data_IF_312464282017
#
_entry.id   IF_312464282017
#
_cell.length_a   1.000
_cell.length_b   1.000
_cell.length_c   1.000
_cell.angle_alpha   90.00
_cell.angle_beta   90.00
_cell.angle_gamma   90.00
#
_symmetry.space_group_name_H-M   'P 1'
#
loop_
_entity.id
_entity.type
_entity.pdbx_description
1 polymer ?
#
# COMPACT_ATOMS: atom_id res chain seq x y z
N UNK A 1 17.43 -0.65 9.71
CA UNK A 1 16.11 -0.91 9.64
C UNK A 1 15.32 -0.86 10.34
N UNK A 2 14.13 0.47 10.05
CA UNK A 2 12.83 0.74 10.58
C UNK A 2 11.81 0.78 10.46
N UNK A 3 10.95 0.06 10.72
CA UNK A 3 9.47 0.32 10.62
C UNK A 3 8.76 1.14 11.22
N UNK A 4 8.38 2.39 10.70
CA UNK A 4 7.97 3.36 11.60
C UNK A 4 6.16 2.96 11.50
N UNK A 5 5.68 3.21 12.98
CA UNK A 5 4.47 2.77 13.11
C UNK A 5 3.59 3.82 14.13
N UNK A 6 2.20 3.92 13.71
CA UNK A 6 1.45 5.05 14.22
C UNK A 6 -0.08 4.21 14.58
N UNK A 7 -0.47 4.41 15.59
CA UNK A 7 -2.12 4.02 15.61
C UNK A 7 -3.33 4.79 16.13
N UNK A 8 -4.21 4.45 15.99
CA UNK A 8 -5.44 5.22 16.17
C UNK A 8 -6.31 3.90 16.56
N UNK A 9 -7.03 3.83 17.87
CA UNK A 9 -8.04 3.26 18.30
C UNK A 9 -7.44 1.69 18.57
N UNK A 10 -6.67 1.47 18.81
CA UNK A 10 -5.99 0.17 18.21
C UNK A 10 -5.71 -0.85 19.01
N UNK A 11 -5.89 -0.43 20.41
CA UNK A 11 -5.78 -1.09 22.33
C UNK A 11 -7.02 -1.70 21.89
N UNK A 12 -8.26 -1.26 22.12
CA UNK A 12 -9.57 -1.37 22.62
C UNK A 12 -10.36 -1.48 21.45
N UNK A 13 -9.79 -1.62 20.29
CA UNK A 13 -10.56 -1.80 18.99
C UNK A 13 -11.69 -3.43 18.76
N UNK A 14 -12.55 -3.83 17.93
CA UNK A 14 -13.19 -4.82 17.80
C UNK A 14 -12.70 -5.30 16.81
N UNK A 15 -12.43 -4.63 15.69
CA UNK A 15 -11.29 -4.85 14.38
C UNK A 15 -10.55 -3.77 14.17
N UNK A 16 -9.67 -4.08 13.84
CA UNK A 16 -7.91 -3.68 13.50
C UNK A 16 -7.36 -4.02 11.89
N UNK A 17 -7.26 -2.79 11.78
CA UNK A 17 -6.69 -2.53 10.11
C UNK A 17 -5.64 -2.13 9.68
N UNK A 18 -4.38 -2.50 9.31
CA UNK A 18 -3.25 -2.23 9.17
C UNK A 18 -3.15 -1.20 7.39
N UNK A 19 -2.65 -0.29 7.30
CA UNK A 19 -2.38 0.07 6.28
C UNK A 19 -0.68 0.30 6.04
N UNK A 20 -0.45 -0.30 5.22
CA UNK A 20 1.31 -0.04 4.62
C UNK A 20 1.76 0.46 3.35
N UNK A 21 3.20 1.26 3.60
CA UNK A 21 3.53 1.78 2.38
C UNK A 21 4.96 1.91 2.68
N UNK A 22 5.94 0.94 1.88
CA UNK A 22 7.63 1.03 2.09
C UNK A 22 7.81 2.69 1.68
N UNK A 23 8.60 2.94 2.64
CA UNK A 23 8.83 4.24 2.71
C UNK A 23 10.57 4.74 2.07
N UNK A 24 10.87 3.20 2.23
CA UNK A 24 12.71 3.32 1.48
C UNK A 24 12.35 3.70 -0.22
N UNK A 25 13.21 3.69 -0.82
CA UNK A 25 13.08 3.30 -2.42
C UNK A 25 14.38 2.80 -2.63
N UNK A 26 14.42 2.05 -3.86
CA UNK A 26 15.83 1.75 -4.73
C UNK A 26 16.56 2.10 -4.94
N UNK A 27 17.87 1.71 -4.35
CA UNK A 27 19.19 2.84 -4.29
C UNK A 27 19.75 2.58 -5.60
N UNK A 28 19.72 2.32 -7.10
CA UNK A 28 19.64 2.76 -8.18
C UNK A 28 18.95 2.25 -9.00
N UNK A 29 19.11 3.44 -10.09
CA UNK A 29 17.67 3.09 -11.65
C UNK A 29 18.29 1.84 -12.33
N UNK A 30 18.46 0.53 -11.42
CA UNK A 30 18.53 -0.66 -12.04
C UNK A 30 17.61 -0.74 -13.88
N UNK A 31 16.37 -0.47 -13.66
CA UNK A 31 15.68 -0.72 -14.81
C UNK A 31 15.89 0.84 -15.68
N UNK A 32 16.59 1.48 -15.73
CA UNK A 32 17.06 2.74 -16.35
C UNK A 32 18.03 2.36 -17.75
N UNK A 33 18.44 3.38 -18.42
CA UNK A 33 19.44 3.19 -19.72
C UNK A 33 20.73 2.80 -18.84
N UNK A 34 21.58 2.02 -19.41
CA UNK A 34 22.66 1.78 -19.30
C UNK A 34 23.50 2.92 -18.50
N UNK A 35 23.34 4.15 -18.83
CA UNK A 35 24.41 5.34 -18.17
C UNK A 35 23.53 5.69 -16.77
N UNK A 36 22.40 5.45 -16.42
CA UNK A 36 21.60 5.83 -15.38
C UNK A 36 21.75 4.54 -14.76
N UNK A 37 21.98 3.38 -14.60
CA UNK A 37 21.60 2.39 -13.67
C UNK A 37 22.43 2.44 -12.93
N UNK A 38 23.70 3.01 -12.38
CA UNK A 38 24.35 3.43 -10.96
C UNK A 38 23.95 4.54 -10.46
N UNK A 39 22.84 5.55 -11.16
CA UNK A 39 22.38 6.65 -10.20
C UNK A 39 21.42 6.38 -9.12
N UNK A 40 21.38 7.30 -7.95
CA UNK A 40 20.39 7.02 -7.30
C UNK A 40 19.18 7.56 -7.92
N UNK A 41 17.92 7.26 -6.99
CA UNK A 41 16.93 7.26 -7.62
C UNK A 41 15.78 8.37 -6.43
N UNK A 42 14.55 8.87 -6.59
CA UNK A 42 13.94 9.75 -5.96
C UNK A 42 12.77 9.14 -5.26
N UNK A 43 12.26 7.87 -5.70
CA UNK A 43 11.18 7.11 -5.50
C UNK A 43 9.67 8.03 -4.75
N UNK A 44 9.26 9.38 -5.84
CA UNK A 44 8.38 9.88 -5.77
C UNK A 44 7.25 9.17 -5.66
N UNK A 45 6.77 8.13 -6.98
CA UNK A 45 5.99 7.45 -6.60
C UNK A 45 5.94 5.65 -5.89
N UNK A 46 7.44 5.25 -6.03
CA UNK A 46 7.56 4.10 -5.51
C UNK A 46 9.01 4.78 -4.62
N UNK A 47 8.48 4.42 -3.20
CA UNK A 47 7.15 3.96 -2.39
C UNK A 47 6.71 5.87 -1.92
N UNK A 48 7.41 7.10 -2.08
CA UNK A 48 6.92 8.14 -1.16
C UNK A 48 5.11 8.25 -1.78
N UNK A 49 4.49 8.16 -2.39
CA UNK A 49 3.26 8.04 -2.66
C UNK A 49 2.40 7.27 -2.01
N UNK A 50 2.58 6.08 -1.16
CA UNK A 50 1.97 5.24 -0.15
C UNK A 50 1.70 5.98 0.79
N UNK A 51 3.17 6.43 1.14
CA UNK A 51 3.58 7.22 2.62
C UNK A 51 2.67 8.34 3.01
N UNK A 52 2.57 9.17 1.62
CA UNK A 52 1.88 10.49 1.73
C UNK A 52 0.51 10.24 1.91
N UNK A 53 -0.34 9.24 1.06
CA UNK A 53 -1.37 9.33 1.76
C UNK A 53 -1.39 8.61 3.18
N UNK A 54 -0.93 7.69 3.07
CA UNK A 54 -0.78 7.36 5.00
C UNK A 54 -0.79 8.42 6.04
N UNK A 55 -0.08 9.28 5.56
CA UNK A 55 0.64 10.22 6.45
C UNK A 55 -1.02 11.28 6.38
N UNK A 56 -1.45 11.27 5.61
CA UNK A 56 -2.73 12.24 5.46
C UNK A 56 -3.97 11.69 5.85
N UNK A 57 -3.94 10.31 5.56
CA UNK A 57 -5.30 9.85 6.42
C UNK A 57 -4.95 9.64 7.97
N UNK A 58 -4.07 9.72 8.17
CA UNK A 58 -3.52 9.97 9.89
C UNK A 58 -4.03 11.33 10.33
N UNK A 59 -3.52 12.21 9.59
CA UNK A 59 -3.91 13.46 9.94
C UNK A 59 -5.69 14.16 9.73
N UNK A 60 -6.24 13.33 8.82
CA UNK A 60 -8.03 13.33 8.37
C UNK A 60 -8.45 12.54 9.71
N UNK A 61 -7.97 11.35 10.14
CA UNK A 61 -8.55 10.56 11.47
C UNK A 61 -8.28 11.03 12.69
N UNK A 62 -7.51 11.97 12.96
CA UNK A 62 -6.79 12.32 14.14
C UNK A 62 -8.01 14.64 13.98
N UNK A 63 -7.95 14.60 12.98
CA UNK A 63 -9.17 15.75 12.84
C UNK A 63 -10.58 15.25 12.91
N UNK A 64 -10.51 14.23 12.43
CA UNK A 64 -12.37 13.52 12.01
C UNK A 64 -12.26 11.95 12.95
N UNK A 65 -12.38 11.26 13.92
CA UNK A 65 -12.37 10.55 14.29
C UNK A 65 -13.05 9.65 13.98
N UNK A 66 -12.84 8.32 13.91
CA UNK A 66 -13.11 7.37 13.07
C UNK A 66 -13.96 6.48 14.32
N UNK A 67 -14.42 5.26 14.37
CA UNK A 67 -15.67 4.89 14.84
C UNK A 67 -14.78 4.13 15.93
N UNK A 68 -14.89 4.23 17.60
CA UNK A 68 -13.96 3.60 18.15
C UNK A 68 -13.68 2.25 18.81
N UNK A 69 -15.10 1.48 17.33
CA UNK A 69 -15.01 -0.51 17.20
C UNK A 69 -13.64 -0.18 16.57
N UNK A 70 -13.02 0.48 15.60
CA UNK A 70 -12.14 0.89 14.23
C UNK A 70 -10.64 1.02 15.26
N UNK A 71 -9.95 -0.24 15.11
CA UNK A 71 -8.47 0.66 15.06
C UNK A 71 -7.99 0.21 13.60
N UNK A 72 -6.96 1.43 13.74
CA UNK A 72 -5.83 1.64 12.55
C UNK A 72 -4.68 1.63 12.97
N UNK A 73 -3.96 1.28 12.14
CA UNK A 73 -2.49 1.06 12.30
C UNK A 73 -1.59 1.69 11.12
N UNK A 74 -0.36 2.93 10.88
CA UNK A 74 0.15 3.28 9.51
C UNK A 74 1.10 2.40 10.20
N UNK A 75 1.53 1.88 9.00
CA UNK A 75 3.38 1.43 8.99
C UNK A 75 3.75 1.19 7.84
N UNK A 76 4.61 2.09 7.51
CA UNK A 76 5.91 2.65 7.42
C UNK A 76 6.83 1.48 6.59
N UNK A 77 6.92 0.84 6.13
CA UNK A 77 7.50 -0.65 5.92
C UNK A 77 9.39 0.05 5.64
N UNK A 78 10.38 -0.60 6.16
CA UNK A 78 11.80 -0.10 5.68
C UNK A 78 12.34 -1.46 5.10
N UNK A 79 13.55 -1.35 3.99
CA UNK A 79 13.97 -2.42 3.35
C UNK A 79 12.54 -3.17 2.66
N UNK A 80 11.76 -2.55 1.76
CA UNK A 80 11.20 -3.74 0.55
C UNK A 80 12.19 -3.29 -0.45
N UNK A 81 12.45 -2.73 -1.13
CA UNK A 81 13.51 -2.24 -2.12
C UNK A 81 15.00 -2.19 -2.51
N UNK A 82 15.50 -2.77 -1.16
CA UNK A 82 16.65 -2.61 -0.94
C UNK A 82 17.71 -3.49 -1.75
N UNK A 83 16.92 -4.49 -2.30
CA UNK A 83 17.59 -6.07 -3.64
C UNK A 83 18.85 -5.08 -4.56
N UNK A 84 19.36 -5.93 -5.33
CA UNK A 84 18.84 -6.64 -6.02
C UNK A 84 18.50 -8.19 -6.04
N UNK A 85 19.32 -8.56 -4.55
CA UNK A 85 19.38 -10.08 -4.48
C UNK A 85 17.52 -10.15 -3.88
N UNK A 86 17.43 -11.33 -3.92
CA UNK A 86 15.42 -11.11 -3.41
C UNK A 86 15.43 -11.42 -1.67
N UNK A 87 16.86 -11.98 -1.10
CA UNK A 87 16.87 -12.25 0.36
C UNK A 87 17.01 -10.56 0.81
N UNK A 88 17.06 -9.30 0.27
CA UNK A 88 17.37 -8.33 0.02
C UNK A 88 16.21 -7.48 0.34
N UNK A 89 14.93 -8.54 -0.26
CA UNK A 89 13.74 -7.23 -0.27
C UNK A 89 13.06 -7.76 0.55
N UNK A 90 11.81 -7.28 1.07
CA UNK A 90 10.60 -6.85 1.92
C UNK A 90 11.31 -7.32 3.61
N UNK A 91 12.15 -6.72 3.43
CA UNK A 91 12.97 -7.16 4.85
C UNK A 91 11.96 -6.29 6.04
N UNK A 92 11.28 -5.47 6.04
CA UNK A 92 10.61 -4.83 6.80
C UNK A 92 9.24 -5.20 7.12
N UNK A 93 8.39 -6.13 6.16
CA UNK A 93 7.34 -6.70 6.38
C UNK A 93 7.29 -8.06 7.07
N UNK A 94 8.37 -8.82 6.58
CA UNK A 94 9.34 -9.98 7.33
C UNK A 94 9.55 -9.83 8.73
N UNK A 95 9.67 -8.67 9.09
CA UNK A 95 9.92 -7.89 10.43
C UNK A 95 8.64 -7.82 11.18
N UNK A 96 7.98 -7.47 10.54
CA UNK A 96 6.51 -6.96 10.73
C UNK A 96 6.14 -8.29 10.86
N UNK A 97 5.88 -9.36 9.89
CA UNK A 97 5.31 -10.33 10.27
C UNK A 97 5.41 -11.43 11.59
N UNK A 98 6.73 -11.63 12.10
CA UNK A 98 7.60 -12.13 13.08
C UNK A 98 7.39 -11.52 14.43
N UNK A 99 5.92 -10.24 14.29
CA UNK A 99 6.12 -9.16 15.48
C UNK A 99 5.52 -10.01 16.63
N UNK A 100 5.03 -10.28 17.58
CA UNK A 100 4.40 -10.92 18.40
C UNK A 100 3.06 -10.49 19.02
N UNK A 101 2.94 -8.64 18.33
CA UNK A 101 1.87 -8.31 18.77
C UNK A 101 0.51 -8.24 17.59
N UNK A 102 -0.76 -8.19 18.40
CA UNK A 102 -1.73 -7.99 17.02
C UNK A 102 -1.50 -7.41 16.09
N UNK A 103 -0.80 -8.24 14.43
CA UNK A 103 -0.79 -7.58 13.40
C UNK A 103 -1.84 -7.21 12.86
N UNK A 104 -3.12 -7.05 13.40
CA UNK A 104 -4.59 -6.37 12.29
C UNK A 104 -5.47 -7.81 12.30
N UNK A 105 -6.68 -7.30 11.71
CA UNK A 105 -7.90 -8.67 11.34
C UNK A 105 -7.51 -8.90 10.12
N UNK A 106 -6.94 -7.30 9.19
CA UNK A 106 -6.72 -7.49 7.72
C UNK A 106 -5.37 -6.70 7.70
N UNK A 107 -4.89 -6.05 6.71
CA UNK A 107 -3.88 -5.49 5.91
C UNK A 107 -4.55 -4.80 4.09
N UNK A 108 -4.28 -3.01 4.01
CA UNK A 108 -4.06 -2.69 2.57
C UNK A 108 -2.83 -1.91 2.81
N UNK A 109 -1.85 -2.43 1.62
CA UNK A 109 -0.83 -2.49 1.22
C UNK A 109 -0.78 -1.28 0.16
N UNK A 110 -0.36 -0.19 0.04
CA UNK A 110 -0.24 0.86 -1.34
C UNK A 110 1.21 1.31 -1.90
N UNK A 111 1.22 0.65 -2.79
CA UNK A 111 2.20 0.97 -3.52
C UNK A 111 2.27 1.43 -5.07
N UNK A 112 2.67 2.17 -5.25
CA UNK A 112 3.13 3.16 -6.57
C UNK A 112 1.62 3.45 -7.12
N UNK A 113 0.87 4.04 -6.37
CA UNK A 113 -0.42 4.78 -6.72
C UNK A 113 -0.44 6.22 -6.87
N UNK A 114 0.65 6.86 -7.31
CA UNK A 114 0.74 8.26 -7.17
C UNK A 114 0.65 8.50 -8.56
N UNK A 115 0.75 8.08 -9.71
CA UNK A 115 0.74 8.02 -11.06
C UNK A 115 -0.36 9.03 -11.61
N UNK A 116 0.21 10.21 -12.44
CA UNK A 116 -1.31 10.92 -13.15
C UNK A 116 -2.39 9.91 -13.68
N UNK A 117 -1.87 9.10 -14.60
CA UNK A 117 -2.82 8.52 -14.81
C UNK A 117 -3.00 6.86 -14.18
N UNK A 118 -3.40 6.89 -12.56
CA UNK A 118 -3.75 6.31 -12.25
C UNK A 118 -4.55 4.85 -12.69
N UNK A 119 -4.32 3.63 -12.86
CA UNK A 119 -5.09 2.27 -13.00
C UNK A 119 -4.58 1.51 -12.04
N UNK A 120 -5.29 1.27 -11.06
CA UNK A 120 -5.03 0.21 -9.86
C UNK A 120 -6.16 -1.00 -10.56
N UNK A 121 -5.33 -2.00 -10.82
CA UNK A 121 -6.32 -3.58 -11.15
C UNK A 121 -6.33 -4.10 -10.51
N UNK A 122 -7.24 -5.23 -10.42
CA UNK A 122 -7.13 -6.40 -9.37
C UNK A 122 -5.43 -7.06 -9.06
N UNK A 123 -4.79 -6.86 -8.15
CA UNK A 123 -3.44 -7.94 -8.32
C UNK A 123 -3.45 -9.21 -8.14
N UNK A 124 -3.48 -10.25 -9.22
CA UNK A 124 -3.40 -11.32 -8.95
C UNK A 124 -3.16 -12.16 -7.51
N UNK A 125 -2.26 -11.90 -6.89
CA UNK A 125 -1.73 -12.80 -5.54
C UNK A 125 -3.24 -12.53 -4.75
N UNK A 126 -2.90 -11.08 -4.53
CA UNK A 126 -3.94 -10.48 -4.00
C UNK A 126 -5.69 -11.23 -4.18
N UNK A 127 -6.02 -11.35 -5.43
CA UNK A 127 -7.77 -11.79 -5.81
C UNK A 127 -7.13 -13.70 -5.14
N UNK A 128 -6.27 -14.06 -5.62
CA UNK A 128 -5.62 -15.51 -5.58
C UNK A 128 -5.51 -16.13 -4.22
N UNK A 129 -4.87 -15.43 -3.27
CA UNK A 129 -4.74 -15.72 -1.49
C UNK A 129 -5.97 -14.95 -0.55
N UNK A 130 -6.23 -13.84 -0.92
CA UNK A 130 -7.22 -13.15 0.12
C UNK A 130 -8.56 -12.43 -0.86
N UNK A 131 -9.80 -13.28 -1.84
CA UNK A 131 -10.37 -12.61 -2.75
C UNK A 131 -11.54 -11.99 -1.56
N UNK A 132 -12.01 -12.38 -0.64
CA UNK A 132 -13.27 -11.46 -0.26
C UNK A 132 -12.48 -10.51 0.27
N UNK A 133 -11.41 -10.03 0.69
CA UNK A 133 -10.80 -9.04 1.17
C UNK A 133 -11.00 -7.93 -0.10
N UNK A 134 -10.37 -8.46 -1.31
CA UNK A 134 -10.06 -8.13 -2.57
C UNK A 134 -11.30 -7.54 -3.11
N UNK A 135 -12.24 -8.46 -3.30
CA UNK A 135 -13.27 -8.06 -3.98
C UNK A 135 -14.19 -7.29 -3.21
N UNK A 136 -14.43 -7.30 -2.11
CA UNK A 136 -14.75 -5.84 -0.83
C UNK A 136 -14.54 -4.83 -1.20
N UNK A 137 -12.86 -4.83 -1.17
CA UNK A 137 -12.46 -3.40 -1.59
C UNK A 137 -12.60 -2.57 -2.76
N UNK A 138 -12.87 -3.64 -4.09
CA UNK A 138 -12.68 -3.04 -5.08
C UNK A 138 -14.50 -3.15 -5.61
N UNK A 139 -15.58 -3.67 -5.01
CA UNK A 139 -16.78 -3.68 -4.77
C UNK A 139 -17.40 -1.85 -3.72
N UNK A 140 -16.69 -2.14 -3.10
CA UNK A 140 -16.77 -0.75 -2.24
C UNK A 140 -16.23 0.80 -3.30
N UNK A 141 -14.73 0.09 -4.13
CA UNK A 141 -14.43 1.04 -4.47
C UNK A 141 -15.73 1.59 -5.86
N UNK A 142 -16.38 1.11 -6.39
CA UNK A 142 -17.69 1.11 -7.57
C UNK A 142 -18.37 1.72 -6.36
N UNK A 143 -19.05 1.02 -5.31
CA UNK A 143 -19.99 1.99 -4.88
C UNK A 143 -19.88 3.35 -4.65
N UNK A 144 -18.31 3.67 -4.55
CA UNK A 144 -17.91 5.45 -3.99
C UNK A 144 -17.67 6.28 -5.77
N UNK A 145 -18.24 5.41 -6.74
CA UNK A 145 -17.88 5.98 -8.16
C UNK A 145 -15.92 6.18 -8.09
N UNK A 146 -15.24 5.28 -8.13
CA UNK A 146 -13.82 5.10 -8.75
C UNK A 146 -13.59 3.74 -9.29
N UNK A 147 -14.47 3.15 -9.77
CA UNK A 147 -14.52 2.29 -10.60
C UNK A 147 -13.49 2.28 -12.10
N UNK A 148 -13.69 3.35 -12.72
CA UNK A 148 -12.34 3.69 -13.39
C UNK A 148 -11.23 3.83 -13.14
N UNK A 149 -11.08 4.30 -11.79
CA UNK A 149 -9.33 4.25 -11.41
C UNK A 149 -9.27 2.97 -10.58
N UNK A 150 -10.32 2.07 -9.72
CA UNK A 150 -9.73 0.54 -9.41
C UNK A 150 -10.97 -0.28 -10.70
N UNK A 151 -10.64 -0.82 -11.49
CA UNK A 151 -11.38 -1.63 -12.07
C UNK A 151 -11.62 -2.94 -11.74
N UNK A 152 -12.79 -3.59 -11.37
CA UNK A 152 -13.03 -5.02 -11.60
C UNK A 152 -12.41 -5.61 -12.02
N UNK A 153 -11.12 -6.02 -12.55
CA UNK A 153 -10.58 -6.15 -13.90
C UNK A 153 -9.20 -6.92 -13.14
N UNK A 154 -8.34 -8.12 -13.62
CA UNK A 154 -7.65 -8.67 -12.76
C UNK A 154 -6.41 -8.29 -13.57
N UNK A 155 -5.58 -7.70 -13.03
CA UNK A 155 -4.12 -6.93 -13.49
C UNK A 155 -3.31 -8.06 -14.23
N UNK A 156 -2.65 -7.68 -15.58
CA UNK A 156 -1.54 -8.52 -15.94
C UNK A 156 -0.40 -9.72 -15.33
N UNK A 157 -0.07 -8.68 -14.68
CA UNK A 157 1.17 -8.83 -13.29
C UNK A 157 0.92 -9.29 -12.15
N UNK A 158 1.10 -10.37 -11.44
CA UNK A 158 1.08 -11.09 -10.37
C UNK A 158 2.43 -10.84 -9.72
N UNK A 159 2.19 -9.83 -8.58
CA UNK A 159 3.56 -9.01 -7.75
C UNK A 159 4.11 -9.79 -7.08
N UNK A 160 5.57 -10.17 -6.66
CA UNK A 160 5.78 -10.02 -5.07
C UNK A 160 6.07 -8.66 -4.84
N UNK A 161 5.26 -8.41 -3.49
CA UNK A 161 5.45 -7.44 -2.60
C UNK A 161 5.28 -7.65 -1.18
N UNK A 162 5.30 -6.60 -0.20
CA UNK A 162 5.20 -6.76 1.23
C UNK A 162 4.21 -7.31 1.85
N UNK A 163 2.76 -7.43 0.76
CA UNK A 163 1.49 -8.04 1.24
C UNK A 163 1.75 -9.64 1.14
N UNK A 164 2.82 -10.77 0.76
CA UNK A 164 3.10 -11.66 0.31
C UNK A 164 3.58 -12.62 1.85
N UNK A 165 4.61 -11.67 2.32
CA UNK A 165 5.04 -11.99 3.81
C UNK A 165 4.44 -11.81 4.50
N UNK A 166 3.24 -10.75 4.84
CA UNK A 166 2.20 -10.54 5.61
C UNK A 166 1.37 -11.79 5.86
N UNK A 167 0.75 -11.80 4.23
CA UNK A 167 -0.48 -13.35 4.05
C UNK A 167 0.17 -14.64 4.50
N UNK A 168 1.57 -15.00 4.37
CA UNK A 168 1.92 -15.93 5.11
C UNK A 168 2.47 -15.90 6.22
N UNK A 169 2.13 -14.91 6.79
CA UNK A 169 1.85 -15.13 8.40
C UNK A 169 0.91 -14.89 8.77
N UNK A 170 -0.38 -15.12 8.48
CA UNK A 170 -1.64 -15.10 8.50
C UNK A 170 -2.15 -13.70 8.36
N UNK A 171 -1.91 -12.39 7.99
CA UNK A 171 -2.31 -11.26 7.94
C UNK A 171 -3.21 -11.47 7.02
N UNK A 172 -4.02 -11.65 6.29
CA UNK A 172 -5.22 -11.14 4.96
C UNK A 172 -4.62 -9.93 4.53
N UNK A 173 -4.19 -9.59 3.92
CA UNK A 173 -3.30 -8.21 3.08
C UNK A 173 -3.67 -7.86 2.04
N UNK A 174 -4.66 -6.90 0.96
CA UNK A 174 -4.87 -6.42 -0.33
C UNK A 174 -3.25 -5.61 -0.60
N UNK A 175 -2.98 -5.83 -1.76
CA UNK A 175 -1.97 -5.07 -2.55
C UNK A 175 -2.45 -3.98 -3.74
N UNK A 176 -2.67 -2.76 -3.55
CA UNK A 176 -3.09 -1.49 -4.16
C UNK A 176 -2.23 -0.95 -4.97
N UNK A 177 -1.99 -1.49 -6.22
CA UNK A 177 -0.76 -1.42 -7.18
C UNK A 177 -1.23 -0.63 -8.24
N UNK A 178 -0.43 0.04 -9.09
CA UNK A 178 -0.70 0.60 -10.28
C UNK A 178 1.33 0.30 -10.80
N UNK A 179 1.38 -1.01 -11.18
CA UNK A 179 2.63 -1.80 -11.90
C UNK A 179 2.85 -1.15 -13.74
N UNK A 180 1.73 -0.83 -14.02
CA UNK A 180 2.14 0.01 -15.24
C UNK A 180 2.57 1.52 -15.42
N UNK A 181 3.83 1.53 -14.56
CA UNK A 181 4.49 2.56 -14.69
C UNK A 181 5.57 2.80 -14.79
N UNK A 182 5.99 3.40 -16.10
CA UNK A 182 6.96 3.97 -16.97
C UNK A 182 8.24 4.11 -16.56
N UNK A 183 8.20 4.88 -15.44
CA UNK A 183 9.43 5.49 -14.40
C UNK A 183 9.67 4.55 -13.65
N UNK A 184 9.38 3.35 -13.50
CA UNK A 184 9.74 2.38 -12.50
C UNK A 184 10.82 2.12 -12.19
N UNK A 185 12.00 2.31 -11.34
CA UNK A 185 13.41 2.00 -10.71
C UNK A 185 14.30 2.48 -12.01
N UNK A 186 13.60 4.03 -12.10
CA UNK A 186 14.55 4.87 -13.45
C UNK A 186 14.68 6.01 -12.44
N UNK A 187 15.26 7.03 -12.92
CA UNK A 187 15.49 8.26 -12.43
C UNK A 187 14.78 9.53 -12.88
N UNK A 188 13.39 9.04 -13.35
CA UNK A 188 12.65 9.56 -14.17
C UNK A 188 11.26 9.51 -13.15
N UNK A 189 11.48 8.59 -12.19
CA UNK A 189 10.58 8.73 -10.74
C UNK A 189 10.46 10.03 -9.94
N UNK A 190 10.23 10.90 -10.66
CA UNK A 190 9.68 12.12 -9.90
C UNK A 190 8.68 13.07 -9.43
N UNK A 191 8.48 13.37 -7.91
CA UNK A 191 7.16 13.93 -8.07
C UNK A 191 6.19 14.93 -9.10
N UNK A 192 7.16 15.13 -10.31
CA UNK A 192 6.36 15.34 -11.27
C UNK A 192 5.52 14.55 -12.62
N UNK A 193 5.89 13.30 -11.92
CA UNK A 193 5.25 11.83 -12.60
C UNK A 193 3.30 11.79 -11.57
N UNK A 194 3.67 12.02 -10.50
CA UNK A 194 2.79 12.06 -9.54
C UNK A 194 1.31 12.83 -9.25
N UNK A 195 0.03 12.79 -8.96
CA UNK A 195 -0.74 13.64 -8.81
C UNK A 195 -1.66 13.86 -7.65
N UNK A 196 -1.74 15.05 -7.38
CA UNK A 196 -2.32 15.23 -5.85
C UNK A 196 -3.91 14.21 -6.26
N UNK A 197 -4.29 14.38 -7.51
CA UNK A 197 -5.56 13.81 -7.82
C UNK A 197 -6.15 12.67 -7.46
N UNK A 198 -4.82 11.64 -7.66
CA UNK A 198 -4.44 10.28 -8.08
C UNK A 198 -4.41 9.61 -6.65
N UNK A 199 -3.34 10.28 -5.59
CA UNK A 199 -3.74 10.32 -4.10
C UNK A 199 -4.67 10.57 -4.06
N UNK A 200 -5.63 11.55 -4.12
CA UNK A 200 -6.91 12.04 -3.41
C UNK A 200 -7.88 10.83 -3.82
N UNK A 201 -7.92 10.19 -4.76
CA UNK A 201 -8.46 8.80 -5.10
C UNK A 201 -8.48 7.22 -3.77
N UNK A 202 -7.23 7.62 -4.13
CA UNK A 202 -6.89 5.96 -2.84
C UNK A 202 -6.94 6.73 -1.42
N UNK A 203 -6.80 7.93 -0.98
CA UNK A 203 -7.34 8.72 0.30
C UNK A 203 -8.80 8.18 0.40
N UNK A 204 -9.80 8.72 -0.24
CA UNK A 204 -11.45 8.83 -0.94
C UNK A 204 -11.59 7.28 -0.57
N UNK A 205 -10.94 6.13 -1.21
CA UNK A 205 -11.13 4.85 -1.39
C UNK A 205 -11.03 4.57 0.42
N UNK A 206 -9.72 4.66 0.92
CA UNK A 206 -9.63 3.99 2.47
C UNK A 206 -10.22 5.32 3.14
N UNK A 207 -10.59 6.04 3.35
CA UNK A 207 -11.45 7.02 4.43
C UNK A 207 -12.80 6.00 4.07
N UNK A 208 -13.09 6.45 3.12
CA UNK A 208 -14.97 5.76 3.05
C UNK A 208 -14.76 4.69 3.20
N UNK A 209 -13.71 3.82 2.61
CA UNK A 209 -14.06 2.32 3.05
C UNK A 209 -13.83 2.53 4.60
N UNK A 210 -13.15 2.96 5.60
CA UNK A 210 -12.51 2.70 6.90
C UNK A 210 -14.11 2.98 7.68
N UNK A 211 -14.49 4.11 7.44
CA UNK A 211 -15.92 4.99 7.78
C UNK A 211 -17.36 4.01 7.76
N UNK A 212 -16.91 3.87 6.53
CA UNK A 212 -18.69 2.62 6.59
C UNK A 212 -18.20 0.91 6.96
N UNK A 213 -17.31 0.95 7.01
CA UNK A 213 -17.02 -0.74 7.33
C UNK A 213 -16.52 -0.75 8.74
N UNK A 214 -16.64 -0.18 9.45
CA UNK A 214 -15.59 -0.20 10.99
C UNK A 214 -15.88 -1.49 11.38
N UNK A 215 -16.94 -2.56 11.41
CA UNK A 215 -17.00 -3.35 12.16
C UNK A 215 -16.32 -4.65 11.18
N UNK A 216 -16.05 -4.60 9.84
CA UNK A 216 -15.71 -5.02 8.50
C UNK A 216 -14.49 -6.68 9.05
N UNK A 217 -14.86 -7.31 8.80
CA UNK A 217 -13.55 -8.79 8.57
C UNK A 217 -13.88 -9.85 7.44
N UNK A 218 -12.66 -9.87 6.43
CA UNK A 218 -12.95 -11.03 5.92
C UNK A 218 -13.22 -12.51 6.58
#
# INVERSE_FOLDING_TARGET
MDNVVGEINWKDAEVRVALFAHWDTRPFADQDDVANQKKPILGANDAASGVAVLLELARQFKAHPLDKRLGVRFVMIDGEDLGPGSDEMYLGSILYAKSAAPRGDYGILLDMIGNKDLRVPIEPNSLALVPELTKAIYAHAKSVGLDATFPSVEGQWAIEDDHLPLIKAGLPTVDLIDFDYEPWHKVTDTPDKCSPESLGKVGKLLETWLRKNPTWKP
#
